data_IF_973842418127
#
_entry.id   IF_973842418127
#
_cell.length_a   1.000
_cell.length_b   1.000
_cell.length_c   1.000
_cell.angle_alpha   90.00
_cell.angle_beta   90.00
_cell.angle_gamma   90.00
#
_symmetry.space_group_name_H-M   'P 1'
#
loop_
_entity.id
_entity.type
_entity.pdbx_description
1 polymer ?
#
# COMPACT_ATOMS: atom_id res chain seq x y z
N UNK A 1 -42.83 63.23 -56.40
CA UNK A 1 -44.12 63.96 -55.68
C UNK A 1 -43.92 64.26 -53.63
N UNK A 2 -43.70 65.27 -53.37
CA UNK A 2 -44.42 65.58 -52.09
C UNK A 2 -44.57 65.07 -51.14
N UNK A 3 -44.33 64.85 -49.99
CA UNK A 3 -44.61 65.32 -48.60
C UNK A 3 -45.39 64.66 -47.42
N UNK A 4 -45.61 64.98 -46.32
CA UNK A 4 -44.94 65.78 -45.17
C UNK A 4 -44.78 65.58 -44.25
N UNK A 5 -43.90 66.06 -43.07
CA UNK A 5 -43.81 66.07 -41.65
C UNK A 5 -45.01 66.03 -41.01
N UNK A 6 -44.57 65.32 -39.59
CA UNK A 6 -45.32 65.41 -38.48
C UNK A 6 -43.79 65.63 -37.20
N UNK A 7 -44.00 66.45 -36.54
CA UNK A 7 -43.15 66.29 -35.30
C UNK A 7 -44.14 65.77 -34.33
N UNK A 8 -43.67 65.33 -33.34
CA UNK A 8 -44.10 64.63 -32.57
C UNK A 8 -43.06 63.88 -30.72
N UNK A 9 -43.10 65.28 -30.29
CA UNK A 9 -42.04 65.17 -29.06
C UNK A 9 -42.18 64.37 -27.89
N UNK A 10 -41.45 63.38 -27.45
CA UNK A 10 -42.16 62.52 -26.19
C UNK A 10 -41.05 62.62 -25.35
N UNK A 11 -40.90 63.03 -23.67
CA UNK A 11 -40.37 63.62 -22.88
C UNK A 11 -39.77 61.91 -22.54
N UNK A 12 -38.46 62.01 -22.26
CA UNK A 12 -37.16 61.03 -21.90
C UNK A 12 -37.22 60.77 -20.23
N UNK A 13 -38.08 59.86 -19.77
CA UNK A 13 -38.02 59.36 -18.52
C UNK A 13 -36.69 58.88 -18.02
N UNK A 14 -35.77 59.74 -17.40
CA UNK A 14 -34.59 58.77 -17.19
C UNK A 14 -34.85 57.98 -15.81
N UNK A 15 -35.40 57.10 -15.84
CA UNK A 15 -35.05 56.18 -14.67
C UNK A 15 -33.67 55.89 -14.33
N UNK A 16 -32.90 56.17 -13.17
CA UNK A 16 -32.17 55.83 -12.26
C UNK A 16 -32.77 54.72 -11.57
N UNK A 17 -31.89 53.58 -11.98
CA UNK A 17 -31.51 52.06 -11.34
C UNK A 17 -30.49 52.43 -10.52
N UNK A 18 -30.66 52.44 -9.32
CA UNK A 18 -29.85 52.49 -8.13
C UNK A 18 -29.45 51.15 -8.28
N UNK A 19 -27.41 50.70 -8.65
CA UNK A 19 -27.71 49.17 -8.35
C UNK A 19 -26.89 49.87 -7.25
N UNK A 20 -27.30 49.03 -5.98
CA UNK A 20 -26.93 48.73 -5.02
C UNK A 20 -26.02 47.64 -5.05
N UNK A 21 -24.79 47.71 -5.08
CA UNK A 21 -23.40 46.79 -5.03
C UNK A 21 -23.25 46.25 -3.70
N UNK A 22 -24.13 45.08 -3.38
CA UNK A 22 -23.74 44.84 -1.79
C UNK A 22 -22.43 44.04 -1.68
N UNK A 23 -21.41 44.76 -1.43
CA UNK A 23 -20.38 43.81 -1.34
C UNK A 23 -20.69 42.71 -0.06
N UNK A 24 -20.61 41.70 -0.41
CA UNK A 24 -20.11 40.30 0.20
C UNK A 24 -19.00 40.40 0.35
N UNK A 25 -18.81 40.98 2.32
CA UNK A 25 -17.61 40.84 2.44
C UNK A 25 -17.31 39.20 2.90
N UNK A 26 -16.03 38.33 1.83
CA UNK A 26 -15.54 37.36 1.93
C UNK A 26 -15.17 37.74 3.30
N UNK A 27 -15.48 37.10 4.79
CA UNK A 27 -14.88 37.19 5.73
C UNK A 27 -13.86 35.92 5.51
N UNK A 28 -12.78 35.91 5.10
CA UNK A 28 -11.61 35.12 5.10
C UNK A 28 -11.39 34.76 6.79
N UNK A 29 -11.44 33.60 7.05
CA UNK A 29 -11.25 33.65 8.26
C UNK A 29 -9.84 33.56 8.52
N UNK A 30 -9.74 34.57 9.24
CA UNK A 30 -7.94 34.93 9.98
C UNK A 30 -7.53 33.22 9.79
N UNK A 31 -6.11 33.95 9.43
CA UNK A 31 -5.30 32.62 9.85
C UNK A 31 -5.07 32.13 10.93
N UNK A 32 -5.83 30.35 11.43
CA UNK A 32 -5.27 30.23 12.81
C UNK A 32 -3.89 30.75 13.27
N UNK A 33 -3.96 31.07 14.10
CA UNK A 33 -2.34 31.48 15.04
C UNK A 33 -2.37 29.85 15.26
N UNK A 34 -1.86 28.91 14.73
CA UNK A 34 -1.26 27.88 15.13
C UNK A 34 -0.16 28.68 15.97
N UNK A 35 0.11 28.28 17.27
CA UNK A 35 1.48 28.38 17.83
C UNK A 35 2.39 27.05 17.23
N UNK A 36 3.43 27.74 17.39
CA UNK A 36 4.54 27.32 16.79
C UNK A 36 4.43 25.72 16.42
N UNK A 37 4.48 25.70 14.78
CA UNK A 37 4.22 24.40 14.26
C UNK A 37 5.41 23.54 14.60
N UNK A 38 4.91 22.33 14.81
CA UNK A 38 5.42 21.19 15.39
C UNK A 38 6.87 20.61 14.01
N UNK A 39 7.87 20.69 15.03
CA UNK A 39 8.95 20.56 14.12
C UNK A 39 9.17 19.33 13.56
N UNK A 40 9.69 18.69 12.28
CA UNK A 40 10.07 17.49 11.91
C UNK A 40 10.34 16.89 12.97
N UNK A 41 11.36 16.60 13.76
CA UNK A 41 11.55 15.97 15.01
C UNK A 41 10.93 15.71 15.98
N UNK A 42 9.72 17.09 16.10
CA UNK A 42 8.62 16.49 17.17
C UNK A 42 8.11 15.45 16.59
N UNK A 43 7.67 15.93 15.48
CA UNK A 43 6.50 14.83 14.92
C UNK A 43 7.01 13.50 14.75
N UNK A 44 8.36 13.23 14.55
CA UNK A 44 8.94 11.82 14.14
C UNK A 44 9.39 11.15 15.66
N UNK A 45 9.15 12.18 16.40
CA UNK A 45 9.29 11.51 17.80
C UNK A 45 8.65 10.84 18.81
N UNK A 46 7.23 11.84 18.05
CA UNK A 46 6.01 11.33 18.53
C UNK A 46 5.90 9.66 17.52
N UNK A 47 5.23 10.39 16.17
CA UNK A 47 5.13 8.62 15.24
C UNK A 47 6.15 7.78 15.74
N UNK A 48 7.60 7.44 16.16
CA UNK A 48 8.26 6.72 16.58
C UNK A 48 7.24 6.00 18.30
N UNK A 49 7.20 7.03 18.95
CA UNK A 49 6.87 6.71 20.60
C UNK A 49 5.27 5.98 20.38
N UNK A 50 4.50 6.35 19.36
CA UNK A 50 3.28 6.11 19.41
C UNK A 50 3.22 4.78 18.16
N UNK A 51 4.35 4.29 17.11
CA UNK A 51 4.20 3.20 16.49
C UNK A 51 4.55 2.17 17.28
N UNK A 52 5.37 2.64 18.76
CA UNK A 52 5.98 1.44 19.78
C UNK A 52 5.00 1.28 20.69
N UNK A 53 3.68 2.26 20.74
CA UNK A 53 3.11 2.28 21.99
C UNK A 53 1.45 0.67 21.90
N UNK A 54 1.94 0.22 22.23
CA UNK A 54 0.66 -1.21 22.66
C UNK A 54 -0.75 -0.37 23.42
N UNK A 55 -0.56 0.61 24.11
CA UNK A 55 -1.69 1.36 24.59
C UNK A 55 -2.48 2.12 24.25
N UNK A 56 -1.88 1.88 22.51
CA UNK A 56 -3.01 2.23 21.57
C UNK A 56 -4.39 1.52 21.12
N UNK A 57 -3.85 0.30 21.03
CA UNK A 57 -4.64 -0.29 21.31
C UNK A 57 -6.14 -0.88 21.89
N UNK A 58 -6.63 -1.78 21.39
CA UNK A 58 -8.73 -1.39 22.65
C UNK A 58 -8.46 -2.45 23.69
N UNK A 59 -7.63 -3.16 23.51
CA UNK A 59 -6.88 -4.41 24.20
C UNK A 59 -5.46 -3.95 25.22
N UNK A 60 -4.73 -2.82 24.71
CA UNK A 60 -3.79 -2.69 25.26
C UNK A 60 -2.34 -3.79 24.62
N UNK A 61 -2.27 -4.83 23.78
CA UNK A 61 -1.58 -5.81 23.78
C UNK A 61 -1.04 -5.38 22.19
N UNK A 62 -1.22 -4.45 21.27
CA UNK A 62 -0.73 -4.46 20.20
C UNK A 62 -0.45 -2.96 19.71
N UNK A 63 0.80 -3.10 19.09
CA UNK A 63 1.48 -1.56 18.79
C UNK A 63 1.23 -2.41 17.48
N UNK A 64 2.04 -0.92 16.61
CA UNK A 64 2.18 -0.94 15.09
C UNK A 64 3.55 -1.67 15.08
N UNK A 65 4.37 -2.27 15.58
CA UNK A 65 5.79 -2.59 15.44
C UNK A 65 5.45 -3.69 16.15
N UNK A 66 4.17 -4.46 16.33
CA UNK A 66 3.70 -5.93 16.32
C UNK A 66 3.49 -6.63 15.43
N UNK A 67 3.20 -5.87 14.31
CA UNK A 67 2.90 -6.31 12.87
C UNK A 67 3.91 -5.93 12.33
N UNK A 68 4.42 -4.62 12.47
CA UNK A 68 5.63 -4.06 11.29
C UNK A 68 6.78 -4.00 11.90
N UNK A 69 7.51 -5.23 12.21
CA UNK A 69 8.84 -4.95 13.10
C UNK A 69 10.03 -4.20 12.09
N UNK A 70 10.84 -3.56 13.02
CA UNK A 70 11.77 -2.35 12.75
C UNK A 70 13.16 -4.11 11.72
N UNK A 71 13.03 -4.45 12.54
CA UNK A 71 13.96 -6.28 12.41
C UNK A 71 13.84 -6.66 10.85
N UNK A 72 12.25 -6.94 10.93
CA UNK A 72 12.15 -7.49 9.59
C UNK A 72 12.18 -6.80 8.68
N UNK A 73 12.66 -5.24 8.41
CA UNK A 73 12.17 -4.42 7.29
C UNK A 73 11.18 -3.57 7.17
N UNK A 74 11.09 -3.71 8.84
CA UNK A 74 9.15 -3.10 8.87
C UNK A 74 8.02 -3.96 8.42
N UNK A 75 8.49 -5.09 7.89
CA UNK A 75 7.21 -6.27 7.35
C UNK A 75 7.29 -7.02 8.35
N UNK A 76 6.13 -8.13 8.63
CA UNK A 76 5.77 -9.36 9.32
C UNK A 76 7.23 -9.88 10.05
N UNK A 77 7.63 -10.31 11.06
CA UNK A 77 8.25 -11.75 12.09
C UNK A 77 7.57 -13.08 12.13
N UNK A 78 8.63 -13.64 11.72
CA UNK A 78 8.23 -14.85 12.05
C UNK A 78 7.24 -15.95 12.95
N UNK A 79 6.74 -14.54 14.15
CA UNK A 79 6.02 -15.10 15.12
C UNK A 79 4.54 -14.47 14.84
N UNK A 80 4.59 -13.15 13.57
CA UNK A 80 3.16 -12.35 13.55
C UNK A 80 3.15 -12.58 11.56
N UNK A 81 3.55 -13.57 11.33
CA UNK A 81 3.28 -13.80 9.86
C UNK A 81 2.37 -13.55 9.05
N UNK A 82 0.85 -13.89 9.74
CA UNK A 82 0.07 -12.68 9.10
C UNK A 82 -0.70 -12.06 10.68
N UNK A 83 -1.38 -11.70 10.71
CA UNK A 83 -2.22 -11.03 11.82
C UNK A 83 -3.39 -11.66 12.47
N UNK A 84 -3.50 -12.38 13.26
CA UNK A 84 -4.50 -13.12 14.13
C UNK A 84 -4.83 -14.52 13.51
N UNK A 85 -3.47 -15.37 12.73
CA UNK A 85 -4.56 -16.55 12.48
C UNK A 85 -4.65 -17.85 14.07
N UNK A 86 -3.95 -17.16 15.03
CA UNK A 86 -4.05 -17.77 16.22
C UNK A 86 -4.70 -17.16 16.80
N UNK A 87 -5.40 -16.75 17.02
CA UNK A 87 -6.69 -15.38 17.40
C UNK A 87 -8.24 -16.20 17.04
N UNK A 88 -9.32 -15.77 17.64
CA UNK A 88 -10.76 -15.99 17.64
C UNK A 88 -10.97 -15.98 15.97
N UNK A 89 -11.44 -16.71 15.00
CA UNK A 89 -11.51 -16.99 13.41
C UNK A 89 -12.46 -15.60 12.96
N UNK A 90 -13.32 -14.88 13.89
CA UNK A 90 -13.95 -14.01 13.52
C UNK A 90 -13.24 -12.33 13.86
N UNK A 91 -12.07 -12.12 14.03
CA UNK A 91 -11.45 -11.61 14.15
C UNK A 91 -9.83 -12.00 13.34
N UNK A 92 -9.90 -12.81 12.92
CA UNK A 92 -8.48 -12.68 11.58
C UNK A 92 -8.60 -12.20 10.33
N UNK A 93 -7.18 -11.30 10.44
CA UNK A 93 -6.89 -10.72 9.29
C UNK A 93 -6.99 -11.42 8.04
N UNK A 94 -7.42 -11.32 6.87
CA UNK A 94 -7.51 -11.94 6.17
C UNK A 94 -6.35 -11.78 4.92
N UNK A 95 -5.66 -10.41 5.21
CA UNK A 95 -4.33 -10.18 4.61
C UNK A 95 -3.32 -10.51 4.63
N UNK A 96 -2.17 -10.63 4.50
CA UNK A 96 -0.51 -10.46 4.54
C UNK A 96 -0.39 -9.03 4.57
N UNK A 97 0.68 -9.18 5.83
CA UNK A 97 1.43 -7.44 6.48
C UNK A 97 2.03 -7.17 5.03
N UNK A 98 1.79 -5.63 4.50
CA UNK A 98 3.10 -4.95 3.81
C UNK A 98 4.38 -4.48 4.78
N UNK A 99 5.44 -4.74 3.80
CA UNK A 99 6.46 -3.75 4.57
C UNK A 99 5.60 -2.26 4.06
N UNK A 100 6.28 -1.40 5.29
CA UNK A 100 6.13 -0.02 5.66
C UNK A 100 7.36 0.78 5.08
N UNK A 101 8.67 -0.28 4.74
CA UNK A 101 9.57 0.42 3.59
C UNK A 101 9.34 0.52 2.48
N UNK A 102 9.66 1.81 2.02
CA UNK A 102 9.55 2.51 0.63
C UNK A 102 8.22 2.53 0.57
N UNK A 103 7.21 2.51 1.01
CA UNK A 103 6.07 3.02 1.38
C UNK A 103 5.46 4.15 1.00
N UNK A 104 6.14 5.08 1.09
CA UNK A 104 6.12 6.85 0.78
C UNK A 104 6.17 7.19 -0.72
N UNK A 105 6.71 6.51 -1.25
CA UNK A 105 6.89 6.65 -3.09
C UNK A 105 5.77 5.93 -3.87
N UNK A 106 5.31 5.18 -3.13
CA UNK A 106 3.90 4.57 -4.31
C UNK A 106 3.25 5.79 -4.78
N UNK A 107 2.91 6.94 -4.20
CA UNK A 107 2.48 8.12 -5.12
C UNK A 107 0.50 8.02 -4.66
N UNK A 108 -0.26 8.55 -5.13
CA UNK A 108 -1.52 8.73 -4.81
C UNK A 108 -2.47 7.91 -5.83
N UNK A 109 -3.12 6.88 -5.66
CA UNK A 109 -3.90 6.28 -6.43
C UNK A 109 -4.33 6.99 -7.66
N UNK A 110 -4.42 6.57 -8.95
CA UNK A 110 -4.60 7.28 -10.44
C UNK A 110 -5.08 5.34 -11.35
N UNK A 111 -6.53 6.16 -12.15
CA UNK A 111 -7.15 4.64 -12.24
C UNK A 111 -6.65 4.61 -13.72
N UNK A 112 -5.89 5.61 -14.47
CA UNK A 112 -5.50 5.74 -16.08
C UNK A 112 -4.28 6.26 -15.54
N UNK A 113 -3.28 5.74 -16.31
CA UNK A 113 -1.96 6.03 -15.98
C UNK A 113 -1.45 6.27 -17.67
N UNK A 114 -1.18 7.83 -18.14
CA UNK A 114 -0.36 7.22 -19.52
C UNK A 114 0.75 8.49 -19.13
N UNK A 115 1.77 7.78 -19.72
CA UNK A 115 2.85 8.18 -19.56
C UNK A 115 3.58 8.03 -21.05
N UNK A 116 3.49 9.14 -21.71
CA UNK A 116 4.12 9.52 -23.33
C UNK A 116 5.46 8.96 -23.61
N UNK A 117 6.30 9.08 -22.85
CA UNK A 117 7.60 7.77 -22.79
C UNK A 117 7.85 6.39 -23.03
N UNK A 118 6.57 6.24 -22.10
CA UNK A 118 6.47 4.66 -21.44
C UNK A 118 5.84 3.75 -22.19
N UNK A 119 4.66 4.72 -22.16
CA UNK A 119 3.28 4.25 -22.75
C UNK A 119 2.70 4.37 -23.79
N UNK A 120 3.40 4.98 -24.73
CA UNK A 120 3.22 5.82 -25.80
C UNK A 120 1.93 6.33 -26.24
N UNK A 121 1.23 7.07 -25.04
CA UNK A 121 0.10 7.79 -24.88
C UNK A 121 -1.19 6.34 -24.45
N UNK A 122 -0.70 5.07 -24.52
CA UNK A 122 -1.53 3.96 -24.21
C UNK A 122 -2.03 4.04 -22.75
N UNK A 123 -3.64 3.91 -21.91
CA UNK A 123 -3.51 3.99 -21.12
C UNK A 123 -2.44 2.75 -20.01
N UNK A 124 -2.03 3.04 -19.37
CA UNK A 124 -1.33 1.95 -18.30
C UNK A 124 -2.04 1.77 -17.35
N UNK A 125 -3.31 1.69 -17.27
CA UNK A 125 -4.04 1.39 -15.85
C UNK A 125 -3.86 1.86 -14.58
N UNK A 126 -4.46 1.48 -13.44
CA UNK A 126 -4.80 1.94 -12.26
C UNK A 126 -3.12 1.35 -11.38
N UNK A 127 -2.58 2.50 -11.02
CA UNK A 127 -1.45 2.78 -10.28
C UNK A 127 -1.21 3.50 -8.99
N UNK A 128 -0.31 3.30 -7.77
CA UNK A 128 -0.33 4.15 -6.76
C UNK A 128 -1.49 3.64 -5.56
N UNK A 129 -1.41 4.35 -4.72
CA UNK A 129 -2.13 4.51 -3.20
C UNK A 129 -0.99 3.37 -2.51
N UNK A 130 -1.80 3.19 -1.02
CA UNK A 130 -1.05 2.20 -0.15
C UNK A 130 -2.51 1.30 0.20
N UNK A 131 -1.82 0.25 0.77
CA UNK A 131 -2.67 -1.35 1.02
C UNK A 131 -2.05 -1.91 0.10
N UNK A 132 -2.52 -3.40 -0.01
CA UNK A 132 -2.96 -4.14 -0.96
C UNK A 132 -3.97 -3.79 -2.32
N UNK A 133 -4.87 -3.17 -2.10
CA UNK A 133 -5.69 -2.73 -3.00
C UNK A 133 -5.97 -1.11 -3.45
N UNK A 134 -4.87 -0.58 -2.64
CA UNK A 134 -4.91 0.50 -3.23
C UNK A 134 -6.13 1.80 -2.41
N UNK A 135 -6.21 1.36 -1.28
CA UNK A 135 -7.79 2.60 -0.89
C UNK A 135 -7.18 3.62 0.27
N UNK A 136 -5.89 4.19 0.44
CA UNK A 136 -5.29 5.36 0.57
C UNK A 136 -3.98 5.81 -0.27
N UNK A 137 -4.65 7.13 -0.01
CA UNK A 137 -3.89 7.71 -0.54
C UNK A 137 -2.24 8.46 -0.40
N UNK A 138 -1.97 8.11 1.09
CA UNK A 138 -1.05 8.54 2.12
C UNK A 138 -0.96 7.74 3.40
N UNK A 139 0.24 8.01 3.68
CA UNK A 139 0.50 7.22 4.47
C UNK A 139 -0.22 7.61 5.90
N UNK A 140 -1.09 9.05 6.20
CA UNK A 140 -1.48 9.50 6.76
C UNK A 140 -3.14 8.96 7.14
N UNK A 141 -3.95 8.83 6.00
CA UNK A 141 -4.69 7.92 5.49
C UNK A 141 -4.97 6.43 6.06
N UNK A 142 -3.58 5.82 5.37
CA UNK A 142 -3.48 4.44 5.74
C UNK A 142 -3.13 3.84 7.44
N UNK A 143 -2.62 5.26 7.65
CA UNK A 143 -2.36 4.58 9.61
C UNK A 143 -3.98 4.90 10.34
N UNK A 144 -4.77 5.89 10.13
CA UNK A 144 -6.03 5.44 9.87
C UNK A 144 -7.20 4.21 10.31
N UNK A 145 -7.06 3.31 9.42
CA UNK A 145 -7.29 1.89 9.19
C UNK A 145 -6.93 0.86 10.27
N UNK A 146 -5.43 0.84 10.27
CA UNK A 146 -5.54 -0.39 11.41
C UNK A 146 -5.87 0.09 12.83
N UNK A 147 -5.83 1.69 13.19
CA UNK A 147 -6.34 1.81 14.29
C UNK A 147 -7.91 1.25 14.90
N UNK A 148 -8.87 1.71 13.84
CA UNK A 148 -10.15 1.43 13.86
C UNK A 148 -10.26 0.31 13.49
N UNK A 149 -9.47 -1.12 13.30
CA UNK A 149 -9.92 -1.89 12.30
C UNK A 149 -10.15 -3.02 13.50
N UNK A 150 -11.34 -3.77 13.74
CA UNK A 150 -11.48 -4.87 14.68
C UNK A 150 -10.63 -5.88 15.07
N UNK A 151 -9.97 -6.26 13.72
CA UNK A 151 -8.88 -7.13 13.60
C UNK A 151 -7.29 -6.83 13.97
N UNK A 152 -7.83 -5.50 14.30
CA UNK A 152 -6.27 -5.04 14.47
C UNK A 152 -5.97 -4.27 16.00
N UNK A 153 -5.88 -2.47 16.27
CA UNK A 153 -6.19 -2.13 16.93
C UNK A 153 -7.45 -2.01 18.16
N UNK A 154 -8.67 -2.14 17.11
CA UNK A 154 -9.68 -2.57 17.24
C UNK A 154 -10.41 -0.79 17.90
N UNK A 155 -10.37 0.37 17.98
CA UNK A 155 -10.61 1.45 18.58
C UNK A 155 -12.33 1.50 18.27
N UNK A 156 -12.78 1.87 19.01
CA UNK A 156 -14.36 1.84 18.86
C UNK A 156 -14.94 3.14 18.02
N UNK A 157 -13.72 4.14 18.83
CA UNK A 157 -13.78 5.37 17.90
C UNK A 157 -12.90 6.39 17.96
N UNK A 158 -12.98 7.74 17.64
CA UNK A 158 -11.96 8.58 18.28
C UNK A 158 -11.83 8.99 19.32
N UNK A 159 -13.16 9.19 19.99
CA UNK A 159 -12.87 9.50 21.84
C UNK A 159 -12.25 8.73 22.74
N UNK A 160 -12.09 7.41 22.23
CA UNK A 160 -11.94 5.84 22.61
C UNK A 160 -10.06 6.02 23.13
N UNK A 161 -9.88 6.52 21.44
CA UNK A 161 -8.26 6.96 21.06
C UNK A 161 -7.64 7.81 21.20
N UNK A 162 -8.20 8.86 21.41
CA UNK A 162 -7.67 10.21 21.97
C UNK A 162 -7.78 9.85 23.24
N UNK A 163 -8.69 9.74 24.28
CA UNK A 163 -8.15 9.31 25.96
C UNK A 163 -7.20 8.47 26.41
N UNK A 164 -6.36 7.58 25.28
CA UNK A 164 -6.04 6.72 25.41
C UNK A 164 -4.56 7.62 25.08
N UNK A 165 -4.19 8.41 24.03
CA UNK A 165 -2.80 9.35 23.85
C UNK A 165 -3.38 10.22 24.99
N UNK A 166 -4.19 10.66 25.82
CA UNK A 166 -4.29 11.62 26.74
C UNK A 166 -3.74 11.06 28.19
N UNK A 167 -3.47 10.15 28.10
CA UNK A 167 -2.94 8.99 29.29
C UNK A 167 -1.67 8.42 28.81
N UNK A 168 -1.10 8.68 27.75
CA UNK A 168 0.04 8.29 27.18
C UNK A 168 1.45 9.36 27.94
N UNK A 169 2.43 8.01 27.69
CA UNK A 169 4.00 8.33 28.68
C UNK A 169 4.24 9.62 27.99
N UNK A 170 3.76 9.72 26.59
CA UNK A 170 4.08 11.00 25.59
C UNK A 170 3.02 12.32 25.65
N UNK A 171 1.88 11.99 26.48
CA UNK A 171 0.78 12.57 26.15
C UNK A 171 1.15 14.30 26.26
N UNK A 172 2.44 14.78 27.01
CA UNK A 172 2.88 15.96 27.29
C UNK A 172 3.97 16.39 25.99
N UNK A 173 4.56 15.90 25.11
CA UNK A 173 4.80 16.06 23.97
C UNK A 173 4.30 16.37 23.16
N UNK A 174 3.19 15.66 23.36
CA UNK A 174 1.63 15.90 22.24
C UNK A 174 0.83 17.19 22.60
N UNK A 175 0.51 17.21 23.90
CA UNK A 175 1.01 18.66 24.01
C UNK A 175 1.51 19.79 23.60
N UNK A 176 2.66 19.85 24.05
CA UNK A 176 3.51 20.54 23.23
C UNK A 176 3.83 20.81 21.52
N UNK A 177 3.96 19.78 20.69
CA UNK A 177 3.59 19.56 19.41
C UNK A 177 2.87 20.34 19.05
N UNK A 178 1.03 20.30 19.51
CA UNK A 178 -0.57 20.63 19.00
C UNK A 178 -0.94 21.64 19.95
N UNK A 179 0.01 22.15 20.91
CA UNK A 179 -1.05 23.30 21.34
C UNK A 179 -1.41 24.71 21.18
N UNK A 180 -2.58 25.31 21.08
CA UNK A 180 -2.82 26.99 20.65
C UNK A 180 -3.19 27.17 22.16
N UNK A 181 -2.50 28.63 22.54
CA UNK A 181 -2.77 29.42 23.65
C UNK A 181 -4.81 29.38 24.06
N UNK A 182 -5.15 28.93 25.22
CA UNK A 182 -6.38 28.90 25.49
C UNK A 182 -6.68 27.43 25.32
N UNK A 183 -6.20 26.94 23.99
CA UNK A 183 -6.74 25.49 23.71
C UNK A 183 -6.78 24.59 24.24
N UNK A 184 -7.43 23.14 24.97
CA UNK A 184 -7.00 22.09 25.76
C UNK A 184 -6.67 21.28 23.85
N UNK A 185 -5.52 20.92 23.91
CA UNK A 185 -5.50 19.68 22.50
C UNK A 185 -6.50 18.45 22.64
N UNK A 186 -6.74 18.11 23.32
CA UNK A 186 -7.55 17.02 23.46
C UNK A 186 -8.96 16.91 23.62
N UNK A 187 -9.10 18.60 23.37
CA UNK A 187 -10.83 18.69 23.46
C UNK A 187 -12.38 18.42 22.05
N UNK A 188 -10.85 18.45 21.28
CA UNK A 188 -11.00 17.85 19.88
C UNK A 188 -10.71 16.35 19.62
N UNK A 189 -11.21 15.23 20.06
CA UNK A 189 -11.04 13.87 19.74
C UNK A 189 -10.54 13.81 18.12
N UNK A 190 -11.72 13.99 17.14
CA UNK A 190 -11.23 14.15 15.73
C UNK A 190 -9.88 14.52 15.10
N UNK A 191 -9.31 15.76 15.80
CA UNK A 191 -8.45 16.59 15.51
C UNK A 191 -7.26 15.81 16.02
N UNK A 192 -7.39 15.33 17.34
CA UNK A 192 -6.00 14.43 17.97
C UNK A 192 -6.32 13.14 17.48
N UNK A 193 -7.11 12.81 16.66
CA UNK A 193 -6.66 11.53 15.48
C UNK A 193 -6.71 12.11 14.54
N UNK A 194 -6.08 13.15 13.89
CA UNK A 194 -5.53 13.66 12.54
C UNK A 194 -4.00 13.98 13.00
N UNK A 195 -3.79 14.53 13.92
CA UNK A 195 -2.76 14.36 14.66
C UNK A 195 -1.53 13.96 14.52
N UNK A 196 -2.12 12.67 15.14
CA UNK A 196 -1.51 11.30 15.55
C UNK A 196 -1.26 10.62 13.82
N UNK A 197 -2.04 10.49 13.13
CA UNK A 197 -1.73 10.40 11.32
C UNK A 197 -0.68 11.28 10.48
N UNK A 198 -0.93 12.20 11.07
CA UNK A 198 0.23 13.08 10.86
C UNK A 198 1.51 12.74 11.32
N UNK A 199 2.01 12.54 12.73
CA UNK A 199 3.13 12.60 13.04
C UNK A 199 3.50 10.95 12.87
N UNK A 200 2.62 9.74 12.38
CA UNK A 200 3.14 8.52 11.43
C UNK A 200 3.47 8.93 10.34
N UNK A 201 2.48 9.77 9.71
CA UNK A 201 3.31 10.05 8.07
C UNK A 201 4.40 10.85 8.04
N UNK A 202 4.78 11.30 9.28
CA UNK A 202 6.21 11.96 9.17
C UNK A 202 7.30 10.85 9.90
N UNK A 203 7.14 10.43 10.44
CA UNK A 203 8.00 9.34 11.04
C UNK A 203 8.16 8.10 9.44
N UNK A 204 7.11 7.57 9.29
CA UNK A 204 6.95 6.86 8.58
C UNK A 204 8.28 7.35 6.91
N UNK A 205 8.09 8.82 6.66
CA UNK A 205 9.22 9.66 6.18
C UNK A 205 10.70 9.23 6.23
N UNK A 206 10.87 8.80 7.78
CA UNK A 206 12.41 8.87 7.99
C UNK A 206 13.41 7.51 7.00
N UNK A 207 14.20 7.94 6.58
CA UNK A 207 15.61 7.21 6.29
C UNK A 207 15.49 5.80 6.75
N UNK A 208 14.80 5.34 7.88
CA UNK A 208 15.07 4.42 8.20
C UNK A 208 13.83 3.41 7.20
N UNK A 209 12.57 3.87 6.54
CA UNK A 209 12.09 3.64 6.22
C UNK A 209 11.82 3.22 4.62
N UNK A 210 13.62 3.80 4.22
CA UNK A 210 13.98 4.30 2.94
C UNK A 210 15.57 4.29 2.63
N UNK A 211 16.34 3.47 3.27
CA UNK A 211 17.82 3.40 3.45
C UNK A 211 18.37 3.44 1.91
N UNK A 212 18.16 2.90 1.25
CA UNK A 212 18.80 2.33 -0.37
C UNK A 212 19.96 2.02 -0.04
N UNK A 213 20.57 1.52 0.77
CA UNK A 213 21.53 0.80 0.87
C UNK A 213 21.93 -0.79 0.60
N UNK A 214 21.40 -1.44 0.06
CA UNK A 214 20.93 -3.04 -0.08
C UNK A 214 22.33 -2.98 -0.88
N UNK A 215 23.00 -4.44 -0.92
CA UNK A 215 24.24 -5.07 -1.77
C UNK A 215 23.84 -4.14 -3.86
N UNK A 216 22.90 -4.90 -3.98
CA UNK A 216 22.34 -4.31 -5.03
C UNK A 216 22.20 -2.78 -5.48
N UNK A 217 21.77 -1.63 -4.23
CA UNK A 217 22.07 -0.44 -4.37
C UNK A 217 23.56 0.22 -4.71
N UNK A 218 24.43 -0.41 -4.01
CA UNK A 218 26.12 -0.25 -3.44
C UNK A 218 26.81 -1.04 -4.99
N UNK A 219 26.35 -2.03 -5.73
CA UNK A 219 26.40 -2.51 -7.00
C UNK A 219 26.36 -1.49 -7.98
N UNK A 220 24.91 -0.47 -7.87
CA UNK A 220 23.98 0.33 -9.20
C UNK A 220 25.15 1.30 -8.96
N UNK A 221 25.96 1.65 -7.94
CA UNK A 221 26.45 3.01 -7.64
C UNK A 221 28.31 2.31 -7.78
N UNK A 222 28.79 1.41 -8.24
CA UNK A 222 30.06 0.50 -8.63
C UNK A 222 30.65 0.42 -7.17
N UNK A 223 30.43 -0.07 -5.95
CA UNK A 223 30.52 0.02 -5.21
C UNK A 223 30.71 -1.58 -4.16
N UNK A 224 30.00 -2.21 -5.17
CA UNK A 224 29.70 -3.96 -4.91
C UNK A 224 30.33 -4.51 -6.35
N UNK A 225 30.25 -6.07 -5.86
CA UNK A 225 30.38 -6.64 -7.41
C UNK A 225 29.31 -7.67 -6.44
N UNK A 226 28.18 -8.20 -7.79
CA UNK A 226 27.02 -9.41 -8.02
C UNK A 226 28.28 -10.76 -7.92
N UNK A 227 27.53 -11.66 -7.62
CA UNK A 227 28.24 -13.26 -7.82
C UNK A 227 27.99 -13.62 -9.44
N UNK A 228 28.52 -14.22 -10.09
CA UNK A 228 27.83 -15.19 -11.10
C UNK A 228 26.87 -15.46 -10.89
N UNK A 229 26.04 -16.09 -10.16
CA UNK A 229 24.77 -16.22 -9.55
C UNK A 229 23.85 -15.05 -9.98
N UNK A 230 23.66 -14.40 -8.98
CA UNK A 230 23.26 -12.90 -8.21
C UNK A 230 23.24 -12.31 -10.29
N UNK A 231 24.45 -12.06 -11.08
CA UNK A 231 23.90 -11.72 -12.14
C UNK A 231 23.20 -12.49 -13.60
N UNK A 232 23.31 -13.69 -13.35
CA UNK A 232 22.79 -14.49 -14.24
C UNK A 232 21.00 -14.55 -13.67
N UNK A 233 20.71 -14.28 -12.72
CA UNK A 233 19.40 -14.13 -12.18
C UNK A 233 19.35 -12.98 -12.57
N UNK A 234 19.74 -11.45 -12.54
CA UNK A 234 19.52 -9.98 -12.83
C UNK A 234 19.03 -10.19 -14.41
N UNK A 235 19.91 -11.11 -15.36
CA UNK A 235 19.71 -11.01 -16.60
C UNK A 235 18.06 -11.82 -16.88
N UNK A 236 18.15 -12.83 -15.84
CA UNK A 236 16.87 -13.81 -16.00
C UNK A 236 15.31 -13.16 -15.79
N UNK A 237 15.62 -12.18 -14.88
CA UNK A 237 14.88 -11.28 -14.16
C UNK A 237 14.25 -10.02 -15.09
N UNK A 238 15.09 -9.70 -15.94
CA UNK A 238 14.87 -8.86 -16.68
C UNK A 238 14.65 -9.19 -18.34
N UNK A 239 15.01 -10.08 -18.37
CA UNK A 239 14.07 -10.91 -20.00
C UNK A 239 13.10 -11.09 -20.28
N UNK A 240 12.39 -10.54 -21.25
CA UNK A 240 11.13 -10.87 -21.22
C UNK A 240 10.59 -12.11 -22.23
N UNK A 241 11.40 -13.08 -22.31
CA UNK A 241 10.97 -14.12 -22.91
C UNK A 241 11.46 -15.31 -21.86
N UNK A 242 11.97 -14.96 -20.44
CA UNK A 242 11.88 -15.78 -19.22
C UNK A 242 11.30 -15.35 -18.11
N UNK A 243 12.19 -14.72 -17.21
CA UNK A 243 11.57 -14.10 -16.32
C UNK A 243 10.49 -12.85 -16.05
N UNK A 244 11.22 -11.99 -17.32
CA UNK A 244 9.91 -10.66 -17.49
C UNK A 244 9.51 -9.91 -15.95
N UNK A 245 10.08 -10.25 -15.29
CA UNK A 245 10.08 -9.47 -13.73
C UNK A 245 9.79 -8.01 -13.69
N UNK A 246 10.83 -7.77 -15.14
CA UNK A 246 10.86 -5.85 -14.75
C UNK A 246 9.88 -5.35 -15.63
N UNK A 247 9.07 -5.87 -16.32
CA UNK A 247 7.75 -5.11 -16.47
C UNK A 247 6.71 -5.02 -15.39
N UNK A 248 6.78 -5.37 -14.34
CA UNK A 248 6.12 -5.23 -13.24
C UNK A 248 6.51 -4.33 -11.80
N UNK A 249 8.39 -4.78 -12.08
CA UNK A 249 9.25 -4.73 -10.74
C UNK A 249 10.69 -3.90 -11.53
N UNK A 250 10.72 -2.62 -12.01
CA UNK A 250 11.40 -2.13 -12.63
C UNK A 250 12.95 -2.55 -11.47
N UNK A 251 13.75 -2.28 -12.43
CA UNK A 251 14.92 -2.78 -11.65
C UNK A 251 16.01 -1.69 -12.15
N UNK A 252 15.88 -0.79 -13.20
CA UNK A 252 17.18 0.40 -13.56
C UNK A 252 16.68 1.42 -12.53
N UNK A 253 17.99 2.38 -12.63
CA UNK A 253 17.66 3.42 -12.18
C UNK A 253 16.49 4.57 -13.27
N UNK A 254 15.30 4.96 -12.23
CA UNK A 254 14.64 6.14 -13.18
C UNK A 254 15.30 7.46 -13.90
N UNK A 255 14.67 7.80 -14.97
CA UNK A 255 15.09 9.03 -15.71
C UNK A 255 15.98 10.12 -14.83
N UNK A 256 15.25 9.95 -13.86
CA UNK A 256 15.96 11.18 -12.90
C UNK A 256 16.90 10.58 -12.22
N UNK A 257 17.62 9.63 -12.20
CA UNK A 257 18.93 9.07 -11.38
C UNK A 257 18.47 8.43 -10.36
N UNK A 258 17.25 8.33 -10.07
CA UNK A 258 16.44 7.55 -8.53
C UNK A 258 17.05 6.56 -8.67
N UNK A 259 17.43 5.62 -7.03
CA UNK A 259 17.30 4.45 -7.15
C UNK A 259 16.07 3.56 -7.79
N UNK A 260 16.50 2.29 -8.16
CA UNK A 260 14.77 1.29 -8.55
C UNK A 260 14.14 1.05 -7.43
N UNK A 261 12.63 1.12 -7.11
CA UNK A 261 11.47 1.00 -5.99
C UNK A 261 11.11 -0.56 -6.33
N UNK A 262 11.45 -1.08 -7.59
CA UNK A 262 11.08 -2.34 -7.68
C UNK A 262 9.65 -2.66 -7.71
N UNK A 263 8.75 -1.98 -8.03
CA UNK A 263 7.82 -1.95 -8.42
C UNK A 263 7.35 -0.89 -9.13
N UNK A 264 6.35 -0.55 -10.15
CA UNK A 264 5.30 -0.19 -10.71
C UNK A 264 4.19 0.89 -10.04
N UNK A 265 3.94 0.24 -8.87
CA UNK A 265 2.79 0.01 -7.62
C UNK A 265 1.83 0.16 -8.85
N UNK A 266 1.72 -0.55 -9.72
CA UNK A 266 0.32 -0.78 -10.45
C UNK A 266 -0.67 -1.72 -9.88
N UNK A 267 -1.40 -2.95 -10.72
CA UNK A 267 -2.44 -4.02 -10.24
C UNK A 267 -2.42 -4.81 -10.98
N UNK A 268 -2.32 -5.89 -10.65
CA UNK A 268 -2.25 -7.06 -11.35
C UNK A 268 -3.01 -8.53 -10.79
N UNK A 269 -3.57 -8.88 -11.51
CA UNK A 269 -4.13 -10.15 -11.11
C UNK A 269 -3.38 -11.88 -11.53
N UNK A 270 -2.91 -11.94 -10.35
CA UNK A 270 -1.58 -13.11 -11.16
C UNK A 270 -2.10 -14.46 -10.66
N UNK A 271 -3.51 -14.21 -9.93
CA UNK A 271 -4.23 -15.69 -9.87
C UNK A 271 -3.70 -16.63 -8.61
N UNK A 272 -2.92 -15.93 -7.45
CA UNK A 272 -2.59 -16.47 -6.53
C UNK A 272 -3.65 -18.00 -5.80
N UNK A 273 -2.64 -19.03 -5.30
CA UNK A 273 -3.71 -19.91 -5.04
C UNK A 273 -4.38 -19.31 -3.55
N UNK A 274 -5.28 -20.16 -3.66
CA UNK A 274 -6.28 -19.60 -1.92
C UNK A 274 -5.52 -20.69 -1.16
N UNK A 275 -5.29 -19.19 0.57
CA UNK A 275 -4.76 -19.71 1.44
C UNK A 275 -5.59 -20.72 2.66
N UNK A 276 -5.01 -22.28 2.42
CA UNK A 276 -5.89 -22.68 3.38
C UNK A 276 -5.81 -21.87 4.88
N UNK A 277 -7.16 -22.10 5.51
CA UNK A 277 -7.53 -22.06 6.83
C UNK A 277 -7.78 -20.19 6.77
N UNK A 278 -7.72 -19.41 6.15
CA UNK A 278 -8.03 -18.16 6.28
C UNK A 278 -9.63 -18.11 6.21
N UNK A 279 -10.06 -17.85 7.36
CA UNK A 279 -11.59 -17.91 7.74
C UNK A 279 -11.98 -17.25 6.16
N UNK A 280 -13.39 -17.25 5.83
CA UNK A 280 -14.02 -16.68 5.04
C UNK A 280 -14.43 -15.44 5.55
N UNK A 281 -14.49 -14.39 4.31
CA UNK A 281 -14.49 -12.80 4.45
C UNK A 281 -16.15 -12.83 5.25
N UNK A 282 -16.42 -12.73 6.25
CA UNK A 282 -17.42 -12.45 6.88
C UNK A 282 -17.85 -10.66 6.66
N UNK A 283 -18.71 -10.80 6.29
CA UNK A 283 -18.55 -9.16 6.25
C UNK A 283 -19.09 -8.61 7.65
N UNK A 284 -18.01 -8.12 8.40
CA UNK A 284 -18.15 -7.50 9.50
C UNK A 284 -19.20 -7.29 9.85
N UNK A 285 -20.33 -7.02 10.79
CA UNK A 285 -20.97 -6.64 11.36
C UNK A 285 -21.53 -4.59 11.60
N UNK A 286 -19.95 -4.35 10.87
CA UNK A 286 -19.64 -3.05 11.33
C UNK A 286 -18.46 -2.82 10.59
N UNK A 287 -18.38 -3.01 8.98
CA UNK A 287 -17.94 -2.32 8.17
C UNK A 287 -16.87 -1.22 8.32
N UNK A 288 -15.50 -0.96 8.85
CA UNK A 288 -14.97 0.18 8.66
C UNK A 288 -14.51 0.75 7.44
N UNK A 289 -15.24 -0.21 6.22
CA UNK A 289 -15.37 0.30 5.32
C UNK A 289 -16.31 -0.43 4.48
N UNK A 290 -17.18 0.64 3.38
CA UNK A 290 -18.24 -0.22 2.42
C UNK A 290 -17.77 -1.15 1.80
N UNK A 291 -16.38 -1.47 1.23
CA UNK A 291 -16.27 -1.97 0.73
C UNK A 291 -16.25 -4.01 1.80
N UNK A 292 -15.93 -3.62 3.15
CA UNK A 292 -16.18 -5.14 3.56
C UNK A 292 -17.71 -5.65 3.97
N UNK A 293 -18.39 -4.94 3.60
CA UNK A 293 -20.08 -4.99 3.98
C UNK A 293 -20.58 -6.16 2.57
N UNK A 294 -20.01 -6.67 1.71
CA UNK A 294 -20.18 -6.99 0.70
C UNK A 294 -19.56 -8.51 0.75
N UNK A 295 -20.60 -9.40 1.34
CA UNK A 295 -20.37 -11.25 1.47
C UNK A 295 -19.70 -11.69 -0.06
N UNK A 296 -18.47 -11.76 0.21
CA UNK A 296 -17.43 -12.40 -0.64
C UNK A 296 -16.37 -13.28 0.41
N UNK A 297 -16.38 -14.95 -0.08
CA UNK A 297 -15.91 -15.86 0.66
C UNK A 297 -13.89 -15.34 0.43
N UNK A 298 -13.96 -14.56 -0.85
CA UNK A 298 -12.67 -14.48 -1.14
C UNK A 298 -12.26 -12.73 -1.10
N UNK A 299 -11.25 -12.41 -0.86
CA UNK A 299 -10.66 -11.19 -1.51
C UNK A 299 -10.62 -11.12 -2.76
N UNK A 300 -11.56 -9.73 -3.15
CA UNK A 300 -11.42 -9.12 -5.28
C UNK A 300 -10.38 -8.00 -4.91
N UNK A 301 -9.79 -7.62 -3.85
CA UNK A 301 -8.51 -6.68 -3.99
C UNK A 301 -9.31 -5.44 -4.58
N UNK A 302 -8.72 -4.85 -5.83
CA UNK A 302 -9.12 -3.59 -6.63
C UNK A 302 -10.03 -2.76 -6.36
N UNK A 303 -11.04 -3.99 -7.24
CA UNK A 303 -12.63 -3.71 -7.38
C UNK A 303 -13.41 -3.75 -5.58
N UNK A 304 -12.62 -3.90 -4.55
CA UNK A 304 -13.38 -3.80 -3.23
C UNK A 304 -12.33 -2.62 -2.53
N UNK A 305 -11.76 -1.65 -3.23
CA UNK A 305 -10.81 -1.08 -2.84
C UNK A 305 -11.86 0.14 -2.08
N UNK A 306 -12.88 0.15 -2.47
CA UNK A 306 -14.15 1.35 -2.09
C UNK A 306 -14.15 2.17 -2.47
N UNK A 307 -13.18 2.41 -3.80
CA UNK A 307 -13.35 3.66 -4.52
C UNK A 307 -14.07 4.02 -5.91
N UNK A 308 -14.85 5.05 -6.25
CA UNK A 308 -15.69 5.07 -7.05
C UNK A 308 -15.66 4.82 -8.27
N UNK A 309 -16.86 4.12 -8.77
CA UNK A 309 -16.04 3.34 -10.10
C UNK A 309 -16.15 1.67 -9.70
N UNK A 310 -15.01 1.79 -9.04
CA UNK A 310 -13.81 0.76 -9.49
C UNK A 310 -14.60 -0.97 -9.26
N UNK A 311 -15.34 -0.50 -8.27
CA UNK A 311 -16.78 -1.91 -8.04
C UNK A 311 -18.03 -2.32 -9.54
N UNK A 312 -17.71 -1.53 -10.38
CA UNK A 312 -18.76 -1.32 -11.22
C UNK A 312 -17.77 -2.23 -12.61
N UNK A 313 -16.37 -2.24 -12.34
CA UNK A 313 -16.17 -3.05 -13.64
C UNK A 313 -15.19 -4.37 -13.18
N UNK A 314 -15.67 -5.18 -13.22
CA UNK A 314 -15.46 -6.68 -12.97
C UNK A 314 -13.68 -7.06 -13.43
N UNK A 315 -13.42 -6.41 -14.19
CA UNK A 315 -11.51 -6.18 -14.88
C UNK A 315 -10.88 -5.80 -13.66
N UNK A 316 -11.90 -4.69 -12.54
CA UNK A 316 -10.36 -4.86 -11.84
C UNK A 316 -10.61 -5.78 -10.25
N UNK A 317 -11.31 -6.82 -10.37
CA UNK A 317 -11.80 -7.85 -9.10
C UNK A 317 -10.40 -9.13 -9.34
N UNK A 318 -10.00 -9.34 -8.34
CA UNK A 318 -8.89 -10.16 -8.13
C UNK A 318 -7.55 -9.30 -8.38
N UNK A 319 -7.26 -8.19 -8.75
CA UNK A 319 -6.27 -6.97 -8.98
C UNK A 319 -5.69 -6.32 -7.85
N UNK A 320 -4.66 -7.13 -7.53
CA UNK A 320 -3.85 -6.22 -6.20
C UNK A 320 -2.43 -5.79 -6.47
N UNK A 321 -1.98 -4.64 -5.67
CA UNK A 321 -1.52 -3.58 -6.15
C UNK A 321 0.34 -4.40 -6.42
N UNK A 322 1.03 -4.41 -7.11
CA UNK A 322 2.51 -4.81 -7.43
C UNK A 322 3.19 -4.07 -5.66
N UNK A 323 3.90 -4.90 -5.06
CA UNK A 323 4.36 -4.68 -3.95
C UNK A 323 5.93 -4.38 -4.13
N UNK A 324 6.89 -3.64 -3.71
CA UNK A 324 8.38 -3.26 -3.80
C UNK A 324 8.89 -4.65 -3.73
N UNK A 325 9.83 -5.39 -4.14
CA UNK A 325 10.73 -6.04 -3.94
C UNK A 325 11.78 -5.79 -3.41
N UNK A 326 11.84 -4.61 -2.65
CA UNK A 326 12.98 -4.30 -1.40
C UNK A 326 13.04 -4.88 -0.73
N UNK A 327 14.13 -5.60 0.13
CA UNK A 327 13.94 -6.68 1.37
C UNK A 327 12.69 -7.38 0.86
N UNK A 328 12.58 -8.02 -0.18
CA UNK A 328 11.71 -9.42 -0.07
C UNK A 328 12.19 -10.46 0.45
N UNK A 329 13.49 -10.39 0.52
CA UNK A 329 13.94 -11.83 0.98
C UNK A 329 13.62 -11.98 2.46
N UNK A 330 13.56 -10.82 3.29
CA UNK A 330 13.17 -11.10 4.58
C UNK A 330 11.71 -11.13 5.00
N UNK A 331 10.90 -11.56 4.03
CA UNK A 331 9.66 -11.64 3.89
C UNK A 331 9.64 -13.55 4.87
N UNK A 332 8.68 -13.64 5.47
CA UNK A 332 8.09 -15.34 5.74
C UNK A 332 6.55 -15.66 4.84
N UNK A 333 5.90 -14.62 4.40
CA UNK A 333 4.68 -14.74 3.43
C UNK A 333 4.23 -13.85 1.94
N UNK A 334 4.13 -14.59 1.79
CA UNK A 334 3.62 -13.84 0.17
C UNK A 334 2.59 -14.06 -0.33
N UNK A 335 2.23 -12.69 -1.80
CA UNK A 335 0.99 -12.62 -1.53
C UNK A 335 -0.04 -11.45 -1.05
N UNK A 336 -0.87 -11.28 -1.56
CA UNK A 336 -1.67 -10.46 -0.56
C UNK A 336 -2.60 -11.52 0.37
N UNK A 337 -2.93 -12.50 0.15
CA UNK A 337 -3.93 -13.55 1.07
C UNK A 337 -2.02 -14.37 2.10
N UNK A 338 -0.94 -14.18 1.68
CA UNK A 338 -0.41 -14.84 2.21
C UNK A 338 0.11 -16.27 2.24
N UNK A 339 -0.60 -16.90 1.44
CA UNK A 339 -0.51 -18.33 0.21
C UNK A 339 0.74 -18.63 0.61
N UNK A 340 1.90 -17.95 0.27
CA UNK A 340 3.48 -18.56 0.24
C UNK A 340 4.37 -18.59 1.15
N UNK A 341 5.60 -19.31 1.19
CA UNK A 341 6.21 -18.99 2.62
C UNK A 341 7.80 -18.97 2.15
N UNK A 342 7.95 -19.02 1.32
CA UNK A 342 9.57 -19.03 0.58
C UNK A 342 9.23 -17.99 -0.80
N UNK A 343 10.86 -17.39 -0.56
CA UNK A 343 10.75 -16.65 -1.69
C UNK A 343 11.45 -17.82 -3.13
N UNK A 344 11.85 -18.45 -3.20
CA UNK A 344 11.86 -19.98 -3.99
C UNK A 344 10.51 -20.35 -4.55
N UNK A 345 9.77 -20.83 -3.69
CA UNK A 345 8.19 -20.88 -3.83
C UNK A 345 7.70 -19.90 -4.96
N UNK A 346 7.98 -18.85 -4.42
CA UNK A 346 7.13 -17.51 -4.91
C UNK A 346 7.32 -17.22 -6.61
N UNK A 347 8.93 -17.44 -7.05
CA UNK A 347 9.68 -17.24 -8.30
C UNK A 347 8.91 -18.66 -8.84
N UNK A 348 8.81 -19.84 -8.16
CA UNK A 348 8.38 -21.39 -8.68
C UNK A 348 7.10 -21.16 -9.34
N UNK A 349 6.16 -20.31 -8.39
CA UNK A 349 4.98 -20.11 -8.78
C UNK A 349 4.98 -19.81 -10.00
N UNK A 350 5.70 -18.17 -10.08
CA UNK A 350 5.80 -17.29 -11.65
C UNK A 350 5.78 -18.35 -12.99
N UNK A 351 6.97 -19.48 -12.29
CA UNK A 351 7.53 -20.41 -13.40
C UNK A 351 6.87 -21.48 -13.75
N UNK A 352 5.60 -21.90 -13.19
CA UNK A 352 4.69 -22.93 -13.51
C UNK A 352 3.42 -22.89 -12.91
N UNK A 353 2.94 -21.76 -12.89
CA UNK A 353 1.20 -21.88 -11.86
C UNK A 353 0.34 -22.60 -13.25
N UNK A 354 1.17 -21.78 -14.11
CA UNK A 354 0.65 -22.71 -15.84
C UNK A 354 0.72 -24.21 -16.63
N UNK A 355 1.39 -24.67 -16.14
CA UNK A 355 2.19 -25.80 -16.66
C UNK A 355 2.40 -27.09 -15.60
N UNK A 356 1.91 -26.38 -14.69
CA UNK A 356 1.32 -27.58 -13.45
C UNK A 356 0.44 -27.16 -12.07
N UNK A 357 -0.53 -26.53 -12.82
CA UNK A 357 -1.42 -26.25 -11.93
C UNK A 357 -2.08 -26.86 -10.60
N UNK A 358 -1.69 -27.50 -10.72
CA UNK A 358 -2.31 -29.16 -9.81
C UNK A 358 -1.33 -28.83 -8.68
N UNK A 359 -0.24 -28.50 -8.82
CA UNK A 359 0.57 -28.18 -7.68
C UNK A 359 0.41 -26.97 -6.47
N UNK A 360 -0.08 -26.17 -7.54
CA UNK A 360 -0.85 -24.89 -6.73
C UNK A 360 -2.35 -24.61 -6.24
N UNK A 361 -2.95 -25.62 -6.81
CA UNK A 361 -4.53 -24.74 -6.79
C UNK A 361 -5.04 -26.29 -6.42
N UNK A 362 -6.09 -26.44 -5.68
CA UNK A 362 -7.01 -27.05 -5.19
C UNK A 362 -7.92 -28.17 -6.20
N UNK A 363 -8.27 -28.83 -5.67
CA UNK A 363 -9.02 -30.06 -6.46
C UNK A 363 -10.76 -29.67 -6.34
N UNK A 364 -11.16 -30.12 -7.51
CA UNK A 364 -12.58 -29.58 -7.57
C UNK A 364 -13.04 -31.06 -7.07
N UNK A 365 -14.60 -31.30 -6.99
CA UNK A 365 -15.26 -32.77 -6.57
C UNK A 365 -14.88 -33.94 -7.34
N UNK A 366 -14.92 -33.54 -8.56
CA UNK A 366 -14.29 -34.27 -9.78
C UNK A 366 -13.17 -34.90 -10.32
N UNK A 367 -12.09 -34.29 -9.13
CA UNK A 367 -10.92 -34.54 -9.35
C UNK A 367 -10.13 -33.22 -10.39
N UNK A 368 -10.80 -32.69 -11.16
CA UNK A 368 -10.11 -31.61 -11.75
C UNK A 368 -9.26 -30.44 -10.98
N UNK A 369 -8.09 -29.60 -11.60
CA UNK A 369 -8.03 -28.85 -10.97
C UNK A 369 -8.87 -27.39 -11.14
N UNK A 370 -9.03 -27.12 -9.21
CA UNK A 370 -9.58 -25.48 -9.53
C UNK A 370 -8.81 -24.48 -9.99
N UNK A 371 -8.52 -24.39 -10.40
CA UNK A 371 -7.25 -22.91 -10.96
C UNK A 371 -8.03 -21.77 -10.44
N UNK A 372 -6.80 -20.79 -10.16
CA UNK A 372 -7.18 -19.85 -9.48
C UNK A 372 -8.21 -19.70 -8.44
N UNK A 373 -8.18 -20.52 -7.28
CA UNK A 373 -9.06 -21.20 -6.33
C UNK A 373 -9.22 -19.81 -5.50
N UNK A 374 -8.43 -19.13 -5.65
CA UNK A 374 -8.53 -17.51 -5.24
C UNK A 374 -9.13 -16.32 -5.36
N UNK A 375 -10.29 -16.83 -6.28
CA UNK A 375 -11.00 -16.12 -7.52
C UNK A 375 -12.41 -16.70 -7.33
N UNK A 376 -13.48 -15.91 -7.63
CA UNK A 376 -14.28 -16.54 -8.01
C UNK A 376 -14.21 -17.10 -9.85
N UNK A 377 -14.85 -18.02 -10.31
CA UNK A 377 -14.98 -18.21 -11.70
C UNK A 377 -14.84 -17.89 -12.80
N UNK A 378 -16.06 -16.84 -12.92
CA UNK A 378 -15.95 -15.84 -13.72
C UNK A 378 -15.19 -14.76 -14.01
N UNK A 379 -14.41 -14.67 -13.14
CA UNK A 379 -13.28 -13.69 -12.82
C UNK A 379 -11.66 -14.25 -12.64
N UNK A 380 -11.92 -15.13 -13.54
CA UNK A 380 -10.70 -15.92 -13.59
C UNK A 380 -10.02 -15.69 -15.15
N UNK A 381 -10.77 -15.15 -16.07
CA UNK A 381 -10.40 -14.77 -17.58
C UNK A 381 -9.99 -13.34 -17.44
N UNK A 382 -9.82 -12.14 -16.00
CA UNK A 382 -9.00 -11.34 -16.19
C UNK A 382 -7.48 -11.74 -15.16
N UNK A 383 -7.50 -12.59 -15.01
CA UNK A 383 -5.92 -13.40 -14.55
C UNK A 383 -5.04 -12.58 -15.81
N UNK A 384 -3.71 -12.57 -15.35
CA UNK A 384 -2.71 -12.23 -16.63
C UNK A 384 -1.99 -13.73 -17.01
N UNK A 385 -1.94 -13.78 -18.01
CA UNK A 385 -1.09 -15.02 -18.47
C UNK A 385 -0.11 -14.51 -19.55
N UNK A 386 0.11 -13.71 -19.61
CA UNK A 386 1.85 -13.55 -20.53
C UNK A 386 2.65 -13.83 -19.08
N UNK A 387 3.96 -13.77 -19.98
CA UNK A 387 5.19 -14.20 -19.50
C UNK A 387 5.71 -13.33 -18.19
N UNK A 388 5.81 -14.19 -17.05
CA UNK A 388 6.70 -15.86 -17.30
C UNK A 388 5.28 -16.84 -17.12
N UNK A 389 4.38 -16.87 -17.45
CA UNK A 389 3.36 -17.77 -17.06
C UNK A 389 2.71 -17.93 -18.29
N UNK A 390 3.29 -17.39 -19.42
CA UNK A 390 3.11 -18.43 -20.95
C UNK A 390 4.08 -19.53 -21.16
N UNK A 391 3.37 -20.49 -21.31
CA UNK A 391 3.94 -21.71 -21.06
C UNK A 391 5.23 -21.37 -22.75
N UNK A 392 6.81 -22.48 -22.58
CA UNK A 392 6.76 -22.67 -23.82
C UNK A 392 6.21 -23.44 -25.12
N UNK A 393 6.77 -23.76 -26.02
CA UNK A 393 5.88 -24.47 -26.69
C UNK A 393 6.25 -26.09 -26.31
N UNK A 394 5.42 -26.97 -26.16
CA UNK A 394 5.33 -28.41 -25.43
C UNK A 394 5.09 -27.76 -24.56
N UNK A 395 3.69 -27.07 -23.92
CA UNK A 395 3.48 -26.79 -22.50
C UNK A 395 5.11 -26.91 -21.35
N UNK A 396 6.27 -26.56 -21.54
CA UNK A 396 7.23 -26.57 -21.02
C UNK A 396 7.29 -24.95 -20.06
N UNK A 397 7.61 -24.82 -18.61
CA UNK A 397 7.68 -23.63 -18.01
C UNK A 397 9.26 -23.05 -18.69
N UNK A 398 9.09 -21.56 -18.25
CA UNK A 398 10.23 -20.70 -19.14
C UNK A 398 11.51 -20.61 -17.89
N UNK A 399 11.31 -21.03 -16.81
CA UNK A 399 12.28 -21.23 -16.25
C UNK A 399 12.56 -22.89 -15.69
N UNK A 400 13.25 -22.90 -15.53
CA UNK A 400 14.15 -24.28 -15.09
C UNK A 400 14.58 -23.97 -13.49
N UNK A 401 15.19 -25.17 -12.90
CA UNK A 401 15.33 -25.15 -11.54
C UNK A 401 16.32 -24.49 -10.96
N UNK A 402 17.36 -24.35 -12.28
CA UNK A 402 18.64 -23.65 -11.36
C UNK A 402 18.11 -22.10 -12.23
N UNK A 403 17.53 -21.83 -12.74
CA UNK A 403 17.16 -20.30 -13.59
C UNK A 403 16.43 -19.63 -12.06
N UNK A 404 15.62 -20.43 -11.71
CA UNK A 404 14.79 -20.08 -10.22
C UNK A 404 15.45 -20.11 -9.17
N UNK A 405 16.76 -20.64 -8.75
CA UNK A 405 17.41 -20.23 -7.99
C UNK A 405 18.54 -19.16 -7.91
N UNK A 406 19.01 -18.76 -9.78
CA UNK A 406 19.43 -17.65 -9.66
C UNK A 406 18.47 -16.33 -9.33
N UNK A 407 17.70 -16.40 -10.45
CA UNK A 407 16.99 -15.14 -9.50
C UNK A 407 16.44 -14.89 -8.23
N UNK A 408 16.63 -16.31 -7.13
CA UNK A 408 16.12 -15.79 -6.07
C UNK A 408 17.31 -15.47 -5.26
N UNK A 409 18.58 -15.89 -5.96
CA UNK A 409 19.98 -15.08 -5.33
C UNK A 409 19.94 -13.42 -6.03
N UNK A 410 19.40 -13.25 -6.89
CA UNK A 410 19.36 -11.73 -7.65
C UNK A 410 18.84 -11.60 -6.40
N UNK A 411 17.24 -11.38 -5.70
CA UNK A 411 16.39 -11.15 -4.98
C UNK A 411 16.90 -10.49 -3.93
N UNK A 412 17.49 -11.48 -3.57
CA UNK A 412 18.26 -11.64 -2.07
C UNK A 412 19.26 -10.51 -2.02
N UNK A 413 19.83 -10.09 -3.22
CA UNK A 413 20.74 -8.20 -2.91
C UNK A 413 19.95 -7.51 -2.71
N UNK A 414 18.43 -7.58 -2.91
CA UNK A 414 17.85 -5.85 -2.44
C UNK A 414 17.68 -5.81 -0.96
N UNK A 415 18.37 -6.72 -0.34
CA UNK A 415 17.71 -6.58 1.27
C UNK A 415 19.30 -5.25 1.45
N UNK A 416 18.32 -4.41 2.47
CA UNK A 416 19.33 -3.23 3.20
C UNK A 416 19.64 -4.04 3.79
N UNK A 417 20.97 -3.04 4.48
CA UNK A 417 22.39 -3.77 4.86
C UNK A 417 21.91 -3.95 6.97
N UNK A 418 21.11 -3.18 7.09
CA UNK A 418 20.64 -3.62 8.62
C UNK A 418 19.86 -4.77 8.68
N UNK A 419 18.97 -4.93 7.81
CA UNK A 419 18.11 -6.20 8.11
C UNK A 419 18.53 -6.96 7.72
N UNK A 420 19.41 -6.71 6.41
CA UNK A 420 20.52 -8.07 6.11
C UNK A 420 21.24 -8.64 7.72
N UNK A 421 22.15 -7.82 8.25
CA UNK A 421 22.65 -7.71 9.40
C UNK A 421 22.13 -8.70 10.60
N UNK A 422 20.14 -8.34 10.58
CA UNK A 422 19.74 -9.30 11.57
C UNK A 422 19.34 -10.39 11.20
N UNK A 423 19.16 -10.91 9.51
CA UNK A 423 18.90 -12.17 9.06
C UNK A 423 20.31 -13.18 9.21
N UNK A 424 21.31 -12.43 9.11
CA UNK A 424 22.66 -13.33 9.59
C UNK A 424 23.02 -13.39 10.56
N UNK A 425 21.99 -12.72 11.28
CA UNK A 425 22.94 -12.92 13.19
C UNK A 425 23.66 -12.39 13.80
N UNK A 426 24.09 -10.85 13.13
CA UNK A 426 25.33 -10.54 13.57
C UNK A 426 24.87 -9.29 14.60
N UNK A 427 23.51 -9.27 14.42
CA UNK A 427 22.81 -7.70 15.44
C UNK A 427 22.25 -8.93 17.03
N UNK A 428 22.84 -9.65 17.82
CA UNK A 428 22.25 -9.32 18.93
C UNK A 428 23.42 -8.12 19.24
N UNK A 429 22.28 -7.38 19.98
CA UNK A 429 21.96 -6.35 21.18
C UNK A 429 23.08 -4.88 20.67
N UNK A 430 22.22 -4.20 20.08
CA UNK A 430 21.92 -2.82 20.41
C UNK A 430 20.84 -2.26 20.20
N UNK A 431 19.87 -2.24 20.56
CA UNK A 431 18.78 -1.37 21.12
C UNK A 431 18.69 -1.30 22.74
N UNK A 432 19.37 -0.40 23.09
CA UNK A 432 19.03 0.16 24.61
C UNK A 432 18.41 1.44 24.15
#
# INVERSE_FOLDING_TARGET
MRRSRALGGVGATVAALLVSAAFAVVVTPAPRAYGDRPSVEQLTALGRAMFDDPGLSADGRLACATCHDPAAAFGPNARTPNPFADADPAHAGTRSIPSLRYAQFAGRFTEHTVDDEETHGVDGGPTGGLTWDGRADSAREQALIPLFAAHEMGNADAASLARRVAGARYADEFRRAFSAPGRDVFADPKQVVEWMALAFEVFEQGREFAPFDSRYDRWLAGRAALTASEERGLKLYRDPTKGNCETCHPSRRTAAGGAPLFTDAGFIAVGTPRRAGLPAIVATTRPVLASEARGSDVDLGLCRSGRPGLSDDPSYCGRFRTPTLRNVATRTSFFHNGALHSLREVVAFYATRDTDPGHWYSRNADGSVHAYDDLPADMAQFVDREVPFEPLPGGRPRLDDREIDDIVAFLKTLTDADAAAVADGVTGRAAR
#
